data_IF_791957368321
#
_entry.id   IF_791957368321
#
_cell.length_a   1.000
_cell.length_b   1.000
_cell.length_c   1.000
_cell.angle_alpha   90.00
_cell.angle_beta   90.00
_cell.angle_gamma   90.00
#
_symmetry.space_group_name_H-M   'P 1'
#
loop_
_entity.id
_entity.type
_entity.pdbx_description
1 polymer ?
#
# COMPACT_ATOMS: atom_id res chain seq x y z
N UNK A 1 2.98 22.64 -23.13
CA UNK A 1 2.72 21.44 -22.58
C UNK A 1 4.12 20.47 -22.75
N UNK A 2 4.32 20.04 -22.53
CA UNK A 2 5.78 19.47 -22.71
C UNK A 2 5.31 18.36 -23.84
N UNK A 3 5.93 18.00 -24.80
CA UNK A 3 5.70 17.31 -25.85
C UNK A 3 7.24 16.17 -25.68
N UNK A 4 6.89 15.38 -25.83
CA UNK A 4 7.63 14.00 -25.72
C UNK A 4 7.95 13.10 -27.20
N UNK A 5 9.18 12.77 -27.55
CA UNK A 5 9.05 12.22 -29.05
C UNK A 5 10.04 11.03 -28.78
N UNK A 6 9.46 10.29 -29.76
CA UNK A 6 10.15 8.85 -30.10
C UNK A 6 11.73 8.63 -29.94
N UNK A 7 12.26 7.65 -29.19
CA UNK A 7 12.89 7.18 -28.72
C UNK A 7 13.88 7.95 -27.24
N UNK A 8 12.97 8.87 -27.10
CA UNK A 8 12.69 9.60 -25.32
C UNK A 8 12.95 8.86 -23.99
N UNK A 9 13.76 8.24 -23.41
CA UNK A 9 13.26 7.69 -22.22
C UNK A 9 12.72 8.91 -20.88
N UNK A 10 11.65 8.11 -20.62
CA UNK A 10 10.61 8.92 -19.72
C UNK A 10 10.66 8.16 -18.43
N UNK A 11 10.03 8.82 -17.40
CA UNK A 11 9.30 7.62 -16.28
C UNK A 11 8.15 7.51 -16.48
N UNK A 12 7.46 6.74 -16.29
CA UNK A 12 6.02 6.28 -16.66
C UNK A 12 5.35 5.64 -15.32
N UNK A 13 4.44 5.72 -15.29
CA UNK A 13 3.41 4.83 -13.95
C UNK A 13 2.95 3.81 -14.91
N UNK A 14 3.10 2.73 -14.11
CA UNK A 14 2.25 1.53 -14.44
C UNK A 14 1.48 0.87 -13.14
N UNK A 15 -0.26 0.74 -13.28
CA UNK A 15 -0.24 0.83 -11.87
C UNK A 15 -0.21 1.57 -10.86
N UNK A 16 0.73 0.96 -9.33
CA UNK A 16 1.00 2.29 -8.54
C UNK A 16 2.31 2.90 -8.63
N UNK A 17 2.86 2.27 -8.99
CA UNK A 17 4.54 2.39 -9.61
C UNK A 17 5.27 2.95 -10.40
N UNK A 18 6.16 3.67 -10.61
CA UNK A 18 7.00 4.46 -11.66
C UNK A 18 7.65 3.36 -12.03
N UNK A 19 8.07 3.54 -13.39
CA UNK A 19 8.75 2.31 -14.13
C UNK A 19 9.62 3.55 -15.54
N UNK A 20 11.31 3.12 -15.69
CA UNK A 20 11.74 3.45 -16.58
C UNK A 20 11.31 3.09 -17.96
N UNK A 21 11.11 3.75 -19.19
CA UNK A 21 10.26 3.06 -20.25
C UNK A 21 10.82 4.44 -21.32
N UNK A 22 10.94 3.54 -22.54
CA UNK A 22 11.39 4.44 -23.55
C UNK A 22 9.90 4.67 -24.98
N UNK A 23 9.83 5.87 -25.28
CA UNK A 23 8.57 6.02 -26.48
C UNK A 23 9.20 5.29 -27.46
N UNK A 24 8.56 4.49 -28.01
CA UNK A 24 8.48 3.77 -28.95
C UNK A 24 7.81 3.97 -30.53
N UNK A 25 6.67 5.02 -30.23
CA UNK A 25 5.20 5.72 -31.22
C UNK A 25 4.90 6.67 -30.78
N UNK A 26 4.44 7.99 -31.34
CA UNK A 26 3.73 9.00 -30.95
C UNK A 26 2.37 9.64 -32.25
N UNK A 27 1.25 9.36 -31.40
CA UNK A 27 0.01 9.76 -32.13
C UNK A 27 0.08 11.12 -31.50
N UNK A 28 -0.01 12.16 -32.55
CA UNK A 28 -0.69 13.85 -31.84
C UNK A 28 -2.41 13.56 -31.89
N UNK A 29 -2.73 14.41 -31.25
CA UNK A 29 -4.10 14.72 -31.00
C UNK A 29 -5.13 14.96 -32.22
N UNK A 30 -4.12 15.48 -33.23
CA UNK A 30 -4.52 16.28 -34.71
C UNK A 30 -4.22 15.19 -35.19
N UNK A 31 -3.02 14.53 -35.70
CA UNK A 31 -2.57 13.87 -36.62
C UNK A 31 -3.15 12.60 -36.92
N UNK A 32 -2.98 12.28 -38.44
CA UNK A 32 -3.53 11.42 -38.84
C UNK A 32 -2.92 9.92 -39.15
N UNK A 33 -1.61 10.19 -38.59
CA UNK A 33 -0.75 9.31 -38.55
C UNK A 33 0.31 9.09 -37.15
N UNK A 34 0.75 8.02 -37.31
CA UNK A 34 1.34 7.61 -35.97
C UNK A 34 2.66 7.97 -36.57
N UNK A 35 3.64 8.20 -35.40
CA UNK A 35 5.06 8.67 -36.41
C UNK A 35 5.90 7.61 -35.22
N UNK A 36 6.91 7.05 -35.90
CA UNK A 36 7.85 6.02 -35.18
C UNK A 36 8.76 6.13 -34.45
N UNK A 37 9.98 5.24 -34.38
CA UNK A 37 10.96 5.10 -33.74
C UNK A 37 12.09 6.36 -34.69
N UNK A 38 11.77 6.02 -36.33
CA UNK A 38 12.72 6.27 -37.16
C UNK A 38 12.06 7.34 -37.74
N UNK A 39 11.33 8.05 -37.08
CA UNK A 39 10.53 9.41 -37.43
C UNK A 39 9.75 9.51 -38.34
N UNK A 40 9.45 8.24 -38.99
CA UNK A 40 8.71 7.82 -40.61
C UNK A 40 6.94 7.57 -39.55
N UNK A 41 6.48 8.66 -41.02
CA UNK A 41 4.72 8.35 -40.37
C UNK A 41 4.08 6.55 -41.21
N UNK A 42 3.80 6.38 -40.38
CA UNK A 42 2.88 5.03 -40.40
C UNK A 42 1.50 5.65 -40.22
N UNK A 43 0.53 4.34 -41.25
CA UNK A 43 -0.47 5.52 -41.10
C UNK A 43 -1.53 4.62 -39.95
N UNK A 44 -2.41 4.69 -39.30
CA UNK A 44 -3.69 4.05 -38.23
C UNK A 44 -4.20 3.06 -39.25
N UNK A 45 -3.60 1.66 -38.37
CA UNK A 45 -4.07 0.35 -39.26
C UNK A 45 -5.12 0.16 -38.71
N UNK A 46 -6.00 0.58 -39.73
CA UNK A 46 -7.52 -0.04 -40.25
C UNK A 46 -8.19 -1.56 -39.94
N UNK A 47 -8.69 -1.97 -38.99
CA UNK A 47 -9.37 -3.04 -38.77
C UNK A 47 -9.01 -3.71 -40.16
N UNK A 48 -8.94 -5.31 -40.07
CA UNK A 48 -9.09 -5.80 -41.39
C UNK A 48 -10.86 -5.99 -41.39
N UNK A 49 -11.27 -5.27 -42.61
CA UNK A 49 -12.30 -5.73 -42.82
C UNK A 49 -12.59 -7.64 -42.67
N UNK A 50 -13.53 -8.11 -42.01
CA UNK A 50 -13.81 -9.60 -42.58
C UNK A 50 -14.12 -10.22 -43.43
N UNK A 51 -12.94 -10.58 -44.46
CA UNK A 51 -13.19 -11.75 -45.19
C UNK A 51 -12.34 -12.48 -45.86
N UNK A 52 -11.58 -13.66 -45.25
CA UNK A 52 -9.94 -14.00 -45.98
C UNK A 52 -9.63 -14.77 -45.15
N UNK A 53 -10.06 -16.46 -45.71
CA UNK A 53 -9.61 -17.45 -44.63
C UNK A 53 -8.07 -17.71 -45.06
N UNK A 54 -7.05 -17.06 -44.31
CA UNK A 54 -5.78 -18.18 -45.14
C UNK A 54 -5.02 -18.49 -43.63
N UNK A 55 -4.96 -19.12 -42.96
CA UNK A 55 -4.37 -19.69 -41.81
C UNK A 55 -2.22 -19.05 -42.68
N UNK A 56 -1.90 -18.27 -42.10
CA UNK A 56 -0.76 -18.35 -42.03
C UNK A 56 0.35 -17.69 -40.97
N UNK A 57 0.58 -18.71 -39.73
CA UNK A 57 1.26 -18.85 -38.46
C UNK A 57 2.51 -17.84 -38.56
N UNK A 58 2.47 -17.11 -39.21
CA UNK A 58 3.05 -15.65 -38.43
C UNK A 58 3.39 -15.63 -37.39
N UNK A 59 4.32 -15.57 -36.86
CA UNK A 59 4.62 -15.55 -35.37
C UNK A 59 4.50 -13.48 -35.33
N UNK A 60 3.41 -13.13 -34.94
CA UNK A 60 3.30 -11.85 -35.00
C UNK A 60 3.70 -11.43 -33.57
N UNK A 61 4.82 -10.93 -32.87
CA UNK A 61 5.10 -10.07 -31.79
C UNK A 61 3.74 -9.60 -31.50
N UNK A 62 3.44 -9.40 -30.11
CA UNK A 62 2.31 -9.52 -29.30
C UNK A 62 2.46 -7.43 -29.20
N UNK A 63 1.99 -7.02 -30.64
CA UNK A 63 2.21 -5.31 -30.84
C UNK A 63 1.08 -4.59 -30.16
N UNK A 64 1.01 -4.44 -28.87
CA UNK A 64 -0.59 -3.42 -28.55
C UNK A 64 -1.18 -2.70 -30.02
N UNK A 65 -2.18 -3.13 -30.46
CA UNK A 65 -2.94 -3.15 -31.41
C UNK A 65 -3.23 -1.13 -31.21
N UNK A 66 -3.45 -0.60 -32.00
CA UNK A 66 -3.23 0.76 -31.43
C UNK A 66 -5.55 1.42 -31.75
N UNK A 67 -5.87 1.70 -30.64
CA UNK A 67 -7.23 1.95 -30.81
C UNK A 67 -7.49 3.29 -31.70
N UNK A 68 -8.48 3.90 -32.16
CA UNK A 68 -8.31 5.32 -32.91
C UNK A 68 -9.70 5.73 -31.92
N UNK A 69 -11.01 4.77 -31.20
CA UNK A 69 -11.26 5.43 -30.43
C UNK A 69 -11.19 5.77 -29.02
N UNK A 70 -10.13 4.97 -28.84
CA UNK A 70 -9.91 5.16 -27.27
C UNK A 70 -9.21 6.77 -27.37
N UNK A 71 -8.29 7.01 -28.55
CA UNK A 71 -7.14 8.27 -28.50
C UNK A 71 -7.65 9.15 -29.34
N UNK A 72 -9.29 9.42 -29.58
CA UNK A 72 -9.65 10.17 -30.72
C UNK A 72 -9.41 11.31 -29.82
N UNK A 73 -8.77 12.60 -30.56
CA UNK A 73 -8.43 13.77 -30.34
C UNK A 73 -7.14 13.38 -29.13
N UNK A 74 -6.94 13.01 -28.82
CA UNK A 74 -5.71 12.98 -27.66
C UNK A 74 -4.18 12.47 -28.16
N UNK A 75 -3.53 13.02 -27.35
CA UNK A 75 -1.88 12.94 -27.82
C UNK A 75 -1.73 11.74 -26.57
N UNK A 76 -1.05 10.35 -27.24
CA UNK A 76 -0.74 9.09 -26.94
C UNK A 76 0.86 8.47 -27.10
N UNK A 77 1.20 7.57 -26.30
CA UNK A 77 2.83 7.37 -26.77
C UNK A 77 2.68 5.40 -26.61
N UNK A 78 3.52 5.20 -27.53
CA UNK A 78 3.80 3.95 -27.51
C UNK A 78 4.71 3.54 -26.46
N UNK A 79 4.82 2.73 -25.17
CA UNK A 79 6.05 2.73 -24.19
C UNK A 79 6.20 1.55 -24.34
N UNK A 80 7.89 1.27 -24.28
CA UNK A 80 8.53 -0.05 -24.09
C UNK A 80 9.07 0.42 -22.42
N UNK A 81 8.78 -0.52 -21.29
CA UNK A 81 8.92 -0.32 -20.00
C UNK A 81 10.68 -1.05 -19.76
N UNK A 82 11.73 -0.87 -19.61
CA UNK A 82 13.10 -1.04 -19.27
C UNK A 82 13.08 -2.38 -18.66
N UNK A 83 13.23 -3.53 -18.65
CA UNK A 83 13.76 -4.97 -18.65
C UNK A 83 12.29 -5.39 -18.72
N UNK A 84 11.35 -5.54 -19.11
CA UNK A 84 10.11 -6.12 -19.46
C UNK A 84 9.58 -6.78 -20.88
N UNK A 85 9.02 -7.59 -20.88
CA UNK A 85 8.93 -8.15 -22.41
C UNK A 85 8.24 -7.01 -23.17
N UNK A 86 8.00 -6.88 -24.51
CA UNK A 86 7.00 -6.66 -25.51
C UNK A 86 5.94 -7.15 -25.57
N UNK A 87 5.21 -7.59 -24.58
CA UNK A 87 3.79 -8.10 -24.58
C UNK A 87 3.12 -7.08 -23.61
N UNK A 88 3.90 -6.46 -22.77
CA UNK A 88 3.29 -5.10 -22.04
C UNK A 88 3.73 -3.95 -22.87
N UNK A 89 4.33 -3.49 -23.65
CA UNK A 89 4.09 -2.04 -24.31
C UNK A 89 2.72 -2.13 -24.92
N UNK A 90 2.70 -0.98 -23.95
CA UNK A 90 0.97 -0.36 -24.26
C UNK A 90 0.98 1.06 -24.80
N UNK A 91 -0.42 1.84 -24.89
CA UNK A 91 -0.17 3.36 -25.90
C UNK A 91 -1.04 3.45 -24.43
N UNK A 92 -0.32 4.97 -23.86
CA UNK A 92 -0.64 5.73 -22.78
C UNK A 92 -0.91 7.42 -23.28
N UNK A 93 -1.76 7.82 -22.43
CA UNK A 93 -1.76 9.40 -22.75
C UNK A 93 -0.56 10.11 -21.93
N UNK A 94 -0.61 11.45 -21.78
CA UNK A 94 0.51 12.13 -21.16
C UNK A 94 0.31 12.33 -19.77
N UNK A 95 -0.55 12.04 -19.40
CA UNK A 95 -0.63 11.65 -17.36
C UNK A 95 0.15 10.96 -16.96
N UNK A 96 0.29 9.79 -18.06
CA UNK A 96 1.37 8.30 -17.19
C UNK A 96 2.74 8.77 -17.65
N UNK A 97 3.07 10.02 -18.19
CA UNK A 97 4.68 10.45 -18.30
C UNK A 97 5.13 11.23 -17.42
N UNK A 98 6.32 10.88 -17.14
CA UNK A 98 7.01 12.16 -16.34
C UNK A 98 8.32 12.31 -16.72
N UNK A 99 9.01 13.28 -16.81
CA UNK A 99 9.90 13.90 -17.45
C UNK A 99 11.25 13.04 -16.92
N UNK A 100 12.38 12.30 -17.55
CA UNK A 100 13.67 11.81 -17.03
C UNK A 100 14.55 12.71 -16.23
N UNK A 101 13.85 12.97 -15.28
CA UNK A 101 15.01 14.26 -14.27
C UNK A 101 15.25 13.63 -12.99
N UNK A 102 15.99 14.00 -12.30
CA UNK A 102 16.08 13.59 -10.68
C UNK A 102 15.11 13.94 -9.47
N UNK A 103 14.09 14.58 -9.51
CA UNK A 103 12.78 14.90 -9.19
C UNK A 103 12.15 13.35 -9.24
N UNK A 104 11.62 12.93 -10.16
CA UNK A 104 11.00 12.19 -11.01
C UNK A 104 11.57 10.85 -10.67
N UNK A 105 13.05 10.67 -10.30
CA UNK A 105 13.72 9.58 -10.00
C UNK A 105 13.36 9.01 -8.33
N UNK A 106 13.15 10.51 -7.93
CA UNK A 106 13.03 10.38 -6.34
C UNK A 106 11.54 10.40 -6.19
N UNK A 107 10.45 10.58 -6.63
CA UNK A 107 9.18 10.10 -6.39
C UNK A 107 9.10 8.61 -6.70
N UNK A 108 9.91 8.19 -7.69
CA UNK A 108 10.25 6.50 -8.48
C UNK A 108 10.80 5.86 -6.93
N UNK A 109 11.77 6.08 -6.62
CA UNK A 109 12.54 5.57 -5.10
C UNK A 109 10.93 5.49 -3.98
N UNK A 110 10.43 6.85 -3.78
CA UNK A 110 9.54 6.81 -2.76
C UNK A 110 8.28 6.00 -2.54
N UNK A 111 7.77 5.83 -3.71
CA UNK A 111 6.71 4.89 -4.12
C UNK A 111 7.28 3.46 -3.66
N UNK A 112 8.30 3.02 -4.33
CA UNK A 112 9.05 1.25 -4.21
C UNK A 112 9.14 1.54 -2.58
N UNK A 113 9.91 2.40 -2.16
CA UNK A 113 9.85 2.11 -0.70
C UNK A 113 8.82 1.95 -0.13
N UNK A 114 7.25 2.19 -0.32
CA UNK A 114 6.32 2.96 0.53
C UNK A 114 5.63 1.62 -0.32
N UNK A 115 5.59 0.83 -1.13
CA UNK A 115 5.34 -1.05 -1.52
C UNK A 115 6.02 -1.40 -0.90
N UNK A 116 6.94 -1.59 -0.83
CA UNK A 116 7.49 -2.59 0.28
C UNK A 116 7.79 -2.07 1.49
N UNK A 117 7.21 -1.37 2.27
CA UNK A 117 6.54 -0.61 3.82
C UNK A 117 5.65 -1.97 3.92
N UNK A 118 4.56 -1.35 2.72
CA UNK A 118 3.38 -1.89 3.02
C UNK A 118 3.24 -3.47 3.29
N UNK A 119 3.77 -4.27 2.08
CA UNK A 119 4.54 -5.76 1.88
C UNK A 119 5.10 -5.98 3.32
N UNK A 120 5.89 -5.63 4.18
CA UNK A 120 6.37 -6.03 5.51
C UNK A 120 5.54 -5.92 6.50
N UNK A 121 4.75 -4.81 6.63
CA UNK A 121 3.39 -4.45 7.70
C UNK A 121 2.34 -5.61 7.09
N UNK A 122 2.19 -6.04 6.16
CA UNK A 122 0.69 -7.09 5.95
C UNK A 122 1.25 -7.98 6.42
N UNK A 123 2.99 -8.62 5.98
CA UNK A 123 3.19 -9.85 6.94
C UNK A 123 3.72 -9.93 8.32
N UNK A 124 3.88 -9.28 8.79
CA UNK A 124 3.90 -9.24 10.27
C UNK A 124 2.62 -9.11 10.93
N UNK A 125 1.34 -8.73 10.55
CA UNK A 125 -0.12 -9.06 11.05
C UNK A 125 -0.06 -10.31 10.81
N UNK A 126 -0.05 -11.37 10.10
CA UNK A 126 -0.11 -12.22 9.94
C UNK A 126 0.04 -13.63 10.79
N UNK A 127 1.73 -13.02 11.46
CA UNK A 127 2.61 -13.63 12.38
C UNK A 127 1.52 -13.29 13.69
N UNK A 128 1.35 -11.71 14.30
CA UNK A 128 0.69 -11.68 15.39
C UNK A 128 -0.53 -12.51 15.42
N UNK A 129 -1.56 -12.52 14.98
CA UNK A 129 -2.89 -13.38 15.24
C UNK A 129 -2.37 -15.00 14.88
N UNK A 130 -1.23 -15.28 14.86
CA UNK A 130 -0.56 -16.83 14.95
C UNK A 130 -0.55 -17.38 16.59
N UNK A 131 -0.01 -16.44 16.36
CA UNK A 131 0.54 -16.65 18.29
C UNK A 131 -0.26 -16.86 19.40
N UNK A 132 -1.56 -16.25 19.15
CA UNK A 132 -2.90 -16.27 20.32
C UNK A 132 -3.60 -16.83 20.40
N UNK A 133 -3.37 -18.48 19.76
CA UNK A 133 -4.32 -19.92 20.12
C UNK A 133 -3.59 -20.61 20.16
N UNK A 134 -2.33 -20.70 21.43
CA UNK A 134 -2.31 -21.44 22.03
C UNK A 134 -1.64 -21.67 23.41
N UNK A 135 -2.86 -21.58 24.49
CA UNK A 135 -2.81 -22.19 25.92
C UNK A 135 -4.33 -22.16 25.93
N UNK A 136 -5.10 -23.27 25.59
CA UNK A 136 -5.82 -24.54 26.23
C UNK A 136 -5.94 -25.91 26.31
N UNK A 137 -5.88 -26.47 27.09
CA UNK A 137 -6.22 -28.05 27.51
C UNK A 137 -5.95 -29.18 27.27
N UNK A 138 -4.55 -28.89 28.07
CA UNK A 138 -3.98 -30.97 28.12
C UNK A 138 -5.18 -31.54 28.80
N UNK A 139 -5.94 -32.64 28.71
CA UNK A 139 -6.17 -34.19 28.67
C UNK A 139 -7.06 -35.13 28.67
N UNK A 140 -6.42 -36.10 28.24
CA UNK A 140 -6.89 -36.89 28.19
C UNK A 140 -7.57 -38.04 26.90
N UNK A 141 -7.30 -39.25 26.87
CA UNK A 141 -7.68 -40.67 26.32
C UNK A 141 -7.63 -40.99 25.15
N UNK A 142 -7.30 -41.94 24.67
CA UNK A 142 -7.48 -42.94 23.79
C UNK A 142 -8.66 -43.85 23.71
N UNK A 143 -9.00 -43.98 22.43
CA UNK A 143 -9.53 -45.16 22.03
C UNK A 143 -9.80 -44.87 20.22
N UNK A 144 -9.11 -46.40 19.64
CA UNK A 144 -9.18 -46.32 18.25
C UNK A 144 -10.34 -46.78 18.07
N UNK A 145 -10.80 -46.41 16.54
CA UNK A 145 -11.42 -47.32 15.51
C UNK A 145 -11.10 -46.76 14.12
N UNK A 146 -11.34 -48.07 13.14
CA UNK A 146 -10.88 -48.04 11.75
C UNK A 146 -12.37 -47.85 10.98
N UNK A 147 -12.92 -47.39 10.16
CA UNK A 147 -13.92 -48.02 9.09
C UNK A 147 -13.70 -47.55 8.01
N UNK A 148 -13.68 -47.86 6.50
CA UNK A 148 -13.32 -47.88 5.53
C UNK A 148 -14.81 -47.68 4.24
N UNK A 149 -15.13 -46.91 3.50
CA UNK A 149 -15.54 -47.63 2.56
C UNK A 149 -15.55 -46.35 1.18
N UNK A 150 -14.94 -46.32 0.10
CA UNK A 150 -14.83 -47.53 -0.91
C UNK A 150 -15.98 -47.29 -2.07
N UNK A 151 -15.33 -46.40 -3.48
CA UNK A 151 -16.07 -47.16 -4.78
C UNK A 151 -14.56 -46.64 -5.59
N UNK A 152 -13.62 -46.53 -5.87
CA UNK A 152 -13.60 -47.62 -7.83
C UNK A 152 -14.38 -47.21 -8.93
N UNK A 153 -13.62 -46.50 -10.02
CA UNK A 153 -13.21 -47.92 -10.85
C UNK A 153 -12.50 -47.54 -11.97
N UNK A 154 -11.26 -47.68 -12.57
CA UNK A 154 -10.28 -47.56 -14.09
C UNK A 154 -9.76 -46.68 -14.37
N UNK A 155 -8.60 -46.45 -15.54
CA UNK A 155 -8.09 -47.65 -16.10
C UNK A 155 -6.79 -46.89 -16.51
N UNK A 156 -5.55 -47.29 -16.11
CA UNK A 156 -4.51 -47.80 -16.76
C UNK A 156 -3.66 -47.52 -17.81
N UNK A 157 -2.40 -47.41 -17.65
CA UNK A 157 -1.44 -47.08 -19.19
C UNK A 157 -0.13 -46.86 -18.44
N UNK A 158 0.79 -47.72 -18.85
CA UNK A 158 2.29 -48.16 -18.14
C UNK A 158 3.30 -47.30 -18.71
N UNK A 159 4.41 -47.07 -18.36
CA UNK A 159 5.94 -47.37 -18.14
C UNK A 159 7.10 -47.01 -17.47
N UNK A 160 7.40 -47.32 -16.43
CA UNK A 160 8.43 -48.22 -16.26
C UNK A 160 9.93 -47.48 -16.50
N UNK A 161 10.79 -47.13 -15.10
CA UNK A 161 11.99 -46.54 -15.12
C UNK A 161 12.46 -46.36 -13.94
N UNK A 162 13.11 -47.72 -13.21
CA UNK A 162 13.37 -48.14 -11.64
C UNK A 162 14.85 -47.30 -11.41
N UNK A 163 15.39 -46.48 -9.86
CA UNK A 163 16.23 -46.85 -9.33
C UNK A 163 16.51 -46.81 -8.12
N UNK A 164 16.17 -47.36 -6.62
CA UNK A 164 16.20 -47.68 -5.45
C UNK A 164 17.88 -47.12 -4.99
N UNK A 165 18.31 -46.46 -3.73
CA UNK A 165 18.71 -47.08 -2.78
C UNK A 165 18.57 -46.17 -1.27
N UNK A 166 18.41 -46.98 -0.20
CA UNK A 166 18.36 -46.46 1.01
C UNK A 166 20.19 -46.42 1.30
N UNK A 167 20.15 -45.21 2.01
CA UNK A 167 20.55 -46.24 3.88
C UNK A 167 20.50 -45.16 5.14
N UNK A 168 20.32 -45.08 6.15
CA UNK A 168 20.23 -44.45 7.76
C UNK A 168 21.53 -44.63 8.06
N UNK A 169 21.16 -43.71 9.39
CA UNK A 169 22.18 -43.90 10.72
C UNK A 169 23.38 -42.86 10.16
N UNK A 170 24.11 -41.88 11.42
CA UNK A 170 23.46 -41.33 12.63
C UNK A 170 24.06 -40.65 13.57
N UNK A 171 23.73 -40.60 14.27
CA UNK A 171 24.33 -38.99 15.44
C UNK A 171 25.64 -39.51 15.40
N UNK A 172 26.88 -38.33 15.90
CA UNK A 172 28.07 -38.15 16.87
C UNK A 172 28.16 -36.73 16.48
N UNK A 173 28.32 -36.10 17.57
CA UNK A 173 29.06 -34.87 18.00
C UNK A 173 30.54 -34.53 17.68
N UNK A 174 31.04 -33.47 17.11
CA UNK A 174 32.39 -32.74 17.28
C UNK A 174 32.77 -31.92 16.98
N UNK A 175 32.34 -30.57 18.05
CA UNK A 175 33.30 -29.38 18.08
C UNK A 175 33.99 -28.95 16.90
N UNK A 176 34.53 -28.09 16.22
CA UNK A 176 35.36 -26.82 15.50
C UNK A 176 35.18 -26.04 14.59
N UNK A 177 35.64 -24.56 15.35
CA UNK A 177 36.03 -23.28 14.64
C UNK A 177 35.74 -23.10 13.30
N UNK A 178 35.02 -21.77 13.45
CA UNK A 178 35.16 -20.43 13.73
C UNK A 178 36.31 -20.24 12.33
N UNK A 179 36.15 -19.79 10.94
CA UNK A 179 36.46 -18.88 10.17
C UNK A 179 35.76 -17.87 9.31
N UNK A 180 35.95 -16.54 9.34
CA UNK A 180 35.33 -15.61 8.50
C UNK A 180 34.11 -15.26 7.46
N UNK A 181 33.17 -13.94 7.87
CA UNK A 181 32.09 -13.65 6.95
C UNK A 181 31.98 -12.69 7.35
N UNK A 182 32.60 -11.74 7.77
CA UNK A 182 32.00 -10.47 8.78
C UNK A 182 31.46 -8.93 7.61
N UNK A 183 30.25 -9.34 7.08
CA UNK A 183 29.64 -8.19 6.04
C UNK A 183 28.14 -8.18 6.53
N UNK A 184 27.35 -7.06 7.17
CA UNK A 184 25.77 -7.86 8.13
C UNK A 184 25.46 -6.99 8.55
N UNK A 185 26.15 -6.14 9.28
CA UNK A 185 25.99 -5.06 10.45
C UNK A 185 25.00 -4.36 10.54
N UNK A 186 24.23 -3.94 9.08
CA UNK A 186 23.26 -2.81 9.08
C UNK A 186 21.54 -3.42 9.19
N UNK A 187 21.50 -4.57 9.29
CA UNK A 187 20.15 -5.36 9.08
C UNK A 187 19.82 -5.63 10.35
N UNK A 188 20.43 -5.94 11.49
CA UNK A 188 20.92 -6.52 12.69
C UNK A 188 20.04 -5.14 13.14
N UNK A 189 20.76 -3.82 13.42
CA UNK A 189 20.57 -2.96 13.90
C UNK A 189 19.14 -2.53 13.83
N UNK A 190 18.69 -2.59 12.53
CA UNK A 190 17.09 -2.45 11.90
C UNK A 190 15.71 -3.53 13.23
N UNK A 191 16.26 -4.41 12.55
CA UNK A 191 15.75 -5.49 13.71
C UNK A 191 15.52 -5.08 14.47
N UNK A 192 16.57 -4.48 15.73
CA UNK A 192 17.09 -4.42 17.13
C UNK A 192 15.60 -3.70 17.48
N UNK A 193 15.67 -2.54 16.36
CA UNK A 193 14.90 -1.24 16.81
C UNK A 193 13.54 -1.44 16.80
N UNK A 194 13.14 -2.29 15.54
CA UNK A 194 11.88 -2.68 15.98
C UNK A 194 11.19 -3.66 17.23
N UNK A 195 11.98 -4.86 17.51
CA UNK A 195 11.67 -5.15 18.50
C UNK A 195 11.37 -4.05 19.93
N UNK A 196 11.80 -3.08 19.81
CA UNK A 196 12.14 -1.97 21.27
C UNK A 196 11.06 -1.16 21.33
N UNK A 197 10.26 -0.89 20.08
CA UNK A 197 9.17 -0.11 19.48
C UNK A 197 8.14 -0.41 20.15
N UNK A 198 7.40 -1.25 20.65
CA UNK A 198 6.22 -1.79 20.81
C UNK A 198 5.14 -0.44 21.69
N UNK A 199 3.94 -0.28 21.19
CA UNK A 199 3.12 0.76 21.31
C UNK A 199 1.96 -0.17 22.14
N UNK A 200 1.85 0.07 23.22
CA UNK A 200 0.51 -0.34 23.77
C UNK A 200 -0.55 -0.05 23.47
N UNK A 201 -1.26 -0.50 22.64
CA UNK A 201 -2.60 -0.50 22.09
C UNK A 201 -3.80 -0.93 22.88
N UNK A 202 -4.98 0.28 23.07
CA UNK A 202 -6.13 -0.77 24.04
C UNK A 202 -6.61 -1.32 22.97
N UNK A 203 -7.23 -2.40 23.72
CA UNK A 203 -7.91 -3.59 23.01
C UNK A 203 -9.84 -2.84 22.50
N UNK A 204 -10.36 -2.22 23.42
CA UNK A 204 -11.14 -1.28 22.75
C UNK A 204 -10.79 -0.66 21.39
N UNK A 205 -9.88 0.09 21.28
CA UNK A 205 -9.21 0.62 20.44
C UNK A 205 -9.03 -0.19 18.92
N UNK A 206 -8.03 -1.33 18.97
CA UNK A 206 -8.14 -2.37 17.93
C UNK A 206 -9.86 -2.95 17.32
N UNK A 207 -10.38 -3.62 18.68
CA UNK A 207 -11.93 -3.56 17.68
C UNK A 207 -12.57 -2.02 16.95
N UNK A 208 -12.35 -0.87 17.29
CA UNK A 208 -12.83 -0.22 16.37
C UNK A 208 -11.75 -0.15 15.24
N UNK A 209 -10.68 -0.21 14.85
CA UNK A 209 -10.18 -0.36 14.07
C UNK A 209 -10.30 -1.47 12.91
N UNK A 210 -10.70 -2.94 13.84
CA UNK A 210 -11.33 -3.70 12.90
C UNK A 210 -12.40 -3.97 12.42
N UNK A 211 -13.26 -3.56 12.95
CA UNK A 211 -15.04 -2.76 12.55
C UNK A 211 -14.46 -1.92 11.43
N UNK A 212 -13.74 -0.93 11.46
CA UNK A 212 -13.75 0.25 10.32
C UNK A 212 -12.69 -0.14 9.61
N UNK A 213 -11.96 -1.21 9.40
CA UNK A 213 -11.82 -1.96 8.19
C UNK A 213 -12.74 -2.78 7.47
N UNK A 214 -13.47 -3.56 8.18
CA UNK A 214 -15.01 -4.51 7.63
C UNK A 214 -15.82 -3.45 7.28
N UNK A 215 -15.89 -2.27 7.52
CA UNK A 215 -17.20 -1.25 7.33
C UNK A 215 -16.74 -0.62 6.06
N UNK A 216 -15.81 -0.40 5.73
CA UNK A 216 -15.18 0.14 4.32
C UNK A 216 -14.85 -0.81 3.08
N UNK A 217 -14.22 -1.89 3.56
CA UNK A 217 -13.47 -2.62 2.59
C UNK A 217 -14.10 -4.15 2.46
N UNK A 218 -15.19 -4.60 3.37
CA UNK A 218 -16.14 -5.34 2.54
C UNK A 218 -17.95 -4.84 2.93
N UNK A 219 -18.05 -3.90 4.03
CA UNK A 219 -19.47 -3.95 3.53
C UNK A 219 -19.87 -2.67 2.86
N UNK A 220 -18.76 -1.71 2.09
CA UNK A 220 -18.68 -0.79 1.31
C UNK A 220 -18.82 0.41 2.09
N UNK A 221 -18.90 0.60 2.95
CA UNK A 221 -19.70 1.76 3.75
C UNK A 221 -18.46 3.13 4.16
N UNK A 222 -18.92 4.41 4.20
CA UNK A 222 -17.63 5.15 4.58
C UNK A 222 -18.01 5.47 5.91
N UNK A 223 -16.97 6.79 6.35
CA UNK A 223 -17.40 7.48 7.56
C UNK A 223 -18.18 8.79 6.89
N UNK A 224 -18.91 8.75 7.70
CA UNK A 224 -19.45 10.07 7.92
C UNK A 224 -19.09 11.19 8.31
N UNK A 225 -18.63 11.81 6.80
CA UNK A 225 -17.36 13.46 6.94
C UNK A 225 -18.25 14.68 6.47
N UNK A 226 -18.29 15.86 6.83
CA UNK A 226 -16.98 16.31 7.99
C UNK A 226 -17.60 15.69 9.21
N UNK A 227 -16.62 14.78 10.06
CA UNK A 227 -16.51 14.85 11.06
C UNK A 227 -17.02 15.49 12.44
N UNK A 228 -17.80 15.26 13.11
CA UNK A 228 -18.66 16.31 14.17
C UNK A 228 -17.31 16.27 15.01
N UNK A 229 -16.17 15.57 15.54
CA UNK A 229 -15.11 16.06 16.11
C UNK A 229 -13.88 15.33 15.52
N UNK A 230 -13.40 16.70 14.36
CA UNK A 230 -12.37 16.70 13.48
C UNK A 230 -11.11 16.73 14.62
N UNK A 231 -9.80 15.91 14.21
CA UNK A 231 -8.45 15.41 14.31
C UNK A 231 -7.80 16.76 15.43
N UNK A 232 -8.21 17.78 14.64
CA UNK A 232 -7.72 19.16 15.46
C UNK A 232 -8.38 19.34 16.74
N UNK A 233 -9.69 19.32 16.78
CA UNK A 233 -10.39 18.92 17.76
C UNK A 233 -10.22 17.98 19.13
N UNK A 234 -9.68 16.98 18.85
CA UNK A 234 -9.77 15.86 19.46
C UNK A 234 -8.36 16.11 19.99
N UNK A 235 -6.96 16.35 19.32
CA UNK A 235 -5.94 16.76 19.68
C UNK A 235 -5.49 18.27 20.82
N UNK A 236 -6.64 18.95 20.22
CA UNK A 236 -6.88 20.26 21.49
C UNK A 236 -7.78 19.90 22.07
N UNK A 237 -8.45 19.25 23.18
CA UNK A 237 -9.26 18.75 23.79
C UNK A 237 -7.80 17.88 24.56
N UNK A 238 -7.28 17.07 24.15
CA UNK A 238 -6.06 16.33 24.88
C UNK A 238 -4.74 17.33 25.61
N UNK A 239 -4.68 17.73 24.78
CA UNK A 239 -3.43 19.56 24.79
C UNK A 239 -4.25 19.46 25.67
N UNK A 240 -5.62 19.97 26.31
CA UNK A 240 -6.05 20.79 27.48
C UNK A 240 -6.09 20.02 28.81
N UNK A 241 -6.54 18.07 28.68
CA UNK A 241 -6.51 17.78 29.73
C UNK A 241 -5.24 17.52 30.23
N UNK A 242 -3.93 17.14 29.59
CA UNK A 242 -2.61 16.87 29.73
C UNK A 242 -2.00 18.41 30.74
N UNK A 243 -2.05 19.29 29.79
CA UNK A 243 -1.86 20.72 29.98
C UNK A 243 -2.25 20.79 31.96
N UNK A 244 -3.15 20.57 32.18
CA UNK A 244 -3.55 20.27 33.80
C UNK A 244 -3.08 19.64 34.61
N UNK A 245 -2.74 18.35 33.72
CA UNK A 245 -2.20 17.69 34.88
C UNK A 245 -0.36 17.53 35.18
N UNK A 246 0.38 18.61 33.77
CA UNK A 246 1.49 18.89 33.58
C UNK A 246 1.44 20.30 34.14
N UNK A 247 0.59 21.27 34.77
CA UNK A 247 1.20 22.27 35.28
C UNK A 247 2.42 23.20 35.94
N UNK A 248 3.04 21.81 36.89
CA UNK A 248 4.07 22.31 37.37
C UNK A 248 5.55 21.81 36.01
N UNK A 249 5.14 21.55 35.24
CA UNK A 249 6.92 21.05 34.29
C UNK A 249 6.59 21.64 32.88
N UNK A 250 7.05 23.24 32.98
CA UNK A 250 6.62 23.73 31.30
C UNK A 250 7.70 22.82 30.63
N UNK A 251 8.41 22.18 30.62
CA UNK A 251 9.28 21.30 29.87
C UNK A 251 8.58 19.91 29.05
N UNK A 252 8.16 19.33 30.00
CA UNK A 252 7.06 18.37 29.51
C UNK A 252 6.17 19.18 28.82
N UNK A 253 5.29 19.93 28.87
CA UNK A 253 4.37 20.43 28.34
C UNK A 253 4.98 21.29 26.60
N UNK A 254 6.37 21.92 26.65
CA UNK A 254 6.53 22.32 25.70
C UNK A 254 6.81 21.04 24.89
N UNK A 255 7.36 19.63 25.17
CA UNK A 255 7.66 18.46 24.49
C UNK A 255 6.10 17.85 24.02
N UNK A 256 5.24 17.91 24.87
CA UNK A 256 3.75 17.42 24.72
C UNK A 256 3.50 18.50 23.34
N UNK A 257 3.33 19.94 23.48
CA UNK A 257 2.88 20.57 22.21
C UNK A 257 3.62 20.55 20.86
N UNK A 258 4.96 20.08 20.71
CA UNK A 258 5.18 19.90 19.99
C UNK A 258 5.33 18.44 19.37
N UNK A 259 4.81 17.34 19.77
CA UNK A 259 4.23 15.99 19.81
C UNK A 259 2.80 16.37 19.04
N UNK A 260 2.02 16.83 19.78
CA UNK A 260 1.16 16.96 19.11
C UNK A 260 0.98 17.59 17.98
N UNK A 261 1.84 18.72 17.58
CA UNK A 261 1.73 19.59 16.20
C UNK A 261 2.34 18.63 15.18
N UNK A 262 3.42 17.92 15.52
CA UNK A 262 4.06 17.25 14.61
C UNK A 262 3.28 15.92 14.45
N UNK A 263 2.16 15.56 15.05
CA UNK A 263 1.39 14.31 14.84
C UNK A 263 0.19 15.17 14.01
N UNK A 264 -0.22 16.23 13.83
CA UNK A 264 -1.28 16.56 12.86
C UNK A 264 -0.58 16.96 11.61
N UNK A 265 0.52 17.65 11.41
CA UNK A 265 1.51 17.60 10.21
C UNK A 265 1.73 16.28 9.91
N UNK A 266 1.84 15.30 10.06
CA UNK A 266 2.25 14.38 9.59
C UNK A 266 1.11 13.23 9.21
N UNK A 267 -0.28 13.78 9.80
CA UNK A 267 -1.61 13.05 9.49
C UNK A 267 -1.98 14.32 8.34
N UNK A 268 -1.87 15.26 7.84
CA UNK A 268 -2.23 15.97 6.88
C UNK A 268 -1.41 15.66 5.85
N UNK A 269 -0.07 15.28 5.96
CA UNK A 269 0.71 15.22 4.70
C UNK A 269 0.80 13.49 4.32
N UNK A 270 0.29 12.63 5.23
CA UNK A 270 0.07 11.07 4.91
C UNK A 270 -1.36 10.36 5.29
N UNK A 271 -1.99 10.83 5.24
CA UNK A 271 -3.52 10.39 5.32
C UNK A 271 -3.70 10.03 3.40
N UNK A 272 -3.55 10.37 2.63
CA UNK A 272 -4.03 10.19 1.09
C UNK A 272 -2.77 9.34 0.84
N UNK A 273 -1.89 8.94 1.45
CA UNK A 273 -0.56 7.83 1.15
C UNK A 273 -0.48 6.36 1.75
N UNK A 274 -0.91 6.51 2.73
CA UNK A 274 -0.73 5.18 3.52
C UNK A 274 -2.11 5.05 4.73
N UNK A 275 -2.91 6.13 4.65
CA UNK A 275 -4.46 6.00 6.01
C UNK A 275 -5.43 5.87 5.00
N UNK A 276 -5.49 5.71 3.66
CA UNK A 276 -6.96 5.68 3.37
C UNK A 276 -6.86 4.15 3.07
N UNK A 277 -8.24 3.57 3.09
CA UNK A 277 -7.97 2.42 2.02
C UNK A 277 -8.31 2.91 1.01
N UNK A 278 -8.36 1.22 -0.19
CA UNK A 278 -8.58 1.85 -1.74
C UNK A 278 -10.15 2.55 -2.00
N UNK A 279 -11.35 1.98 -1.10
CA UNK A 279 -12.27 2.27 -1.56
C UNK A 279 -12.97 4.01 -0.91
N UNK A 280 -12.02 4.36 0.12
CA UNK A 280 -12.35 5.59 0.66
C UNK A 280 -11.48 6.85 -0.99
N UNK A 281 -10.60 6.53 -1.31
CA UNK A 281 -9.68 7.58 -2.02
C UNK A 281 -10.69 8.54 -2.95
N UNK A 282 -12.04 8.05 -3.05
CA UNK A 282 -12.63 8.35 -4.69
C UNK A 282 -12.94 9.40 -3.63
N UNK A 283 -13.43 9.74 -2.19
CA UNK A 283 -14.27 10.58 -1.52
C UNK A 283 -13.01 11.22 -1.43
N UNK A 284 -11.80 11.17 -0.62
CA UNK A 284 -11.18 12.34 -0.56
C UNK A 284 -11.13 13.15 -1.94
N UNK A 285 -10.75 12.49 -3.31
CA UNK A 285 -10.90 13.05 -4.10
C UNK A 285 -11.78 14.27 -4.64
N UNK A 286 -12.55 13.56 -4.17
CA UNK A 286 -14.42 14.34 -4.19
C UNK A 286 -14.27 15.78 -3.02
N UNK A 287 -13.48 15.66 -1.91
CA UNK A 287 -13.30 16.71 -1.40
C UNK A 287 -12.45 17.79 -1.85
N UNK A 288 -11.33 17.11 -2.32
CA UNK A 288 -10.46 18.13 -3.13
C UNK A 288 -10.69 18.90 -3.97
N UNK A 289 -11.72 17.88 -5.08
CA UNK A 289 -12.39 18.65 -6.20
C UNK A 289 -13.70 20.06 -5.94
N UNK A 290 -14.60 19.60 -4.78
CA UNK A 290 -15.12 20.27 -3.66
C UNK A 290 -14.47 21.72 -2.89
N UNK A 291 -13.37 21.37 -3.21
CA UNK A 291 -12.49 22.22 -1.88
C UNK A 291 -13.15 22.47 -0.71
N UNK A 292 -13.58 21.36 0.12
CA UNK A 292 -14.00 21.09 1.18
C UNK A 292 -12.57 20.68 1.88
N UNK A 293 -11.30 20.14 1.22
CA UNK A 293 -10.32 20.35 1.79
C UNK A 293 -9.08 21.04 0.80
N UNK A 294 -8.40 22.16 1.73
CA UNK A 294 -7.96 23.26 0.32
C UNK A 294 -6.68 23.13 1.16
N UNK A 295 -5.72 23.13 1.12
CA UNK A 295 -4.63 23.67 1.69
C UNK A 295 -3.91 24.70 1.10
N UNK A 296 -4.57 25.33 0.03
CA UNK A 296 -4.40 26.82 -0.35
C UNK A 296 -4.97 28.13 0.48
N UNK A 297 -6.28 27.27 1.27
CA UNK A 297 -6.78 28.22 2.75
C UNK A 297 -6.73 27.43 3.66
N UNK A 298 -6.06 27.33 4.01
CA UNK A 298 -5.05 25.91 5.41
C UNK A 298 -6.83 25.10 6.39
N UNK A 299 -7.41 24.81 5.58
CA UNK A 299 -8.59 23.75 6.01
C UNK A 299 -7.79 22.43 5.26
N UNK A 300 -7.31 22.23 6.20
CA UNK A 300 -6.47 20.81 5.96
C UNK A 300 -6.75 19.30 6.20
N UNK A 301 -6.49 18.09 6.63
CA UNK A 301 -7.56 17.12 6.44
C UNK A 301 -7.82 16.81 8.14
N UNK A 302 -7.05 17.10 9.20
CA UNK A 302 -6.90 17.29 10.22
C UNK A 302 -8.48 17.78 10.65
N UNK A 303 -9.33 18.79 9.74
CA UNK A 303 -10.10 19.75 10.07
C UNK A 303 -11.49 18.82 9.73
N UNK A 304 -11.33 17.90 9.10
CA UNK A 304 -12.31 16.94 8.14
C UNK A 304 -12.59 15.49 9.28
N UNK A 305 -11.27 14.74 9.13
CA UNK A 305 -11.19 13.56 9.56
C UNK A 305 -11.62 13.64 10.71
N UNK A 306 -11.98 12.22 10.96
CA UNK A 306 -12.06 11.66 12.84
C UNK A 306 -11.53 10.67 13.17
N UNK A 307 -11.84 10.28 14.36
CA UNK A 307 -11.11 9.27 15.58
C UNK A 307 -10.74 8.26 14.78
N UNK A 308 -10.89 7.42 14.10
CA UNK A 308 -11.13 6.35 12.89
C UNK A 308 -9.48 6.76 12.13
N UNK A 309 -9.43 7.38 11.64
CA UNK A 309 -8.09 7.83 10.81
C UNK A 309 -6.70 8.03 11.53
N UNK A 310 -7.24 8.87 12.89
CA UNK A 310 -6.55 9.07 13.69
C UNK A 310 -5.39 7.65 14.44
N UNK A 311 -6.66 6.73 14.25
CA UNK A 311 -6.12 5.72 15.07
C UNK A 311 -5.05 4.80 14.14
N UNK A 312 -6.02 4.99 13.08
CA UNK A 312 -5.45 4.28 11.64
C UNK A 312 -3.73 4.51 11.87
N UNK A 313 -3.36 5.93 12.08
CA UNK A 313 -2.27 6.63 12.20
C UNK A 313 -1.60 6.26 13.15
N UNK A 314 -1.72 6.52 14.67
CA UNK A 314 -1.61 6.09 15.79
C UNK A 314 -1.04 4.17 16.00
N UNK A 315 -1.91 3.86 15.57
CA UNK A 315 -1.32 1.91 15.07
C UNK A 315 -0.46 1.74 13.89
N UNK A 316 -0.01 2.76 13.23
CA UNK A 316 1.22 2.45 12.10
C UNK A 316 2.35 2.83 12.69
N UNK A 317 2.63 3.89 13.59
CA UNK A 317 3.76 4.69 14.26
C UNK A 317 5.12 3.83 14.48
N UNK A 318 4.82 2.57 15.27
CA UNK A 318 5.64 1.58 15.66
C UNK A 318 7.05 0.98 14.66
N UNK A 319 5.82 0.81 13.40
CA UNK A 319 6.58 0.31 11.73
C UNK A 319 6.88 1.63 10.94
N UNK A 320 6.57 2.78 11.52
CA UNK A 320 6.87 4.16 10.59
C UNK A 320 8.29 5.07 11.60
N UNK A 321 8.69 4.70 12.99
CA UNK A 321 9.41 5.39 13.51
C UNK A 321 10.35 4.26 13.38
N UNK A 322 10.29 2.67 13.06
CA UNK A 322 11.78 2.35 13.25
C UNK A 322 12.31 2.57 11.84
N UNK A 323 11.82 3.55 11.09
CA UNK A 323 12.97 4.21 10.02
C UNK A 323 13.36 5.17 10.20
N UNK A 324 13.27 6.03 11.33
CA UNK A 324 13.58 7.66 11.86
C UNK A 324 15.12 7.26 12.25
N UNK A 325 15.48 8.32 12.17
CA UNK A 325 16.82 8.93 12.59
C UNK A 325 16.91 9.08 14.10
N UNK A 326 15.75 9.30 14.66
CA UNK A 326 15.86 9.84 16.33
C UNK A 326 16.38 8.91 17.25
N UNK A 327 16.71 9.63 18.16
CA UNK A 327 17.21 8.87 19.46
C UNK A 327 16.45 8.00 20.01
N UNK A 328 16.62 6.90 20.96
CA UNK A 328 15.93 6.07 21.69
C UNK A 328 15.11 6.67 22.82
N UNK A 329 15.69 7.94 23.35
CA UNK A 329 15.22 8.48 24.46
C UNK A 329 13.87 9.40 23.84
N UNK A 330 13.93 10.11 23.18
CA UNK A 330 13.00 10.71 22.09
C UNK A 330 12.03 9.47 21.55
N UNK A 331 12.29 8.53 21.01
CA UNK A 331 11.04 7.78 20.76
C UNK A 331 10.68 7.04 21.82
N UNK A 332 10.73 6.84 22.74
CA UNK A 332 10.38 6.57 23.82
C UNK A 332 9.56 7.28 24.18
N UNK A 333 10.14 8.92 24.62
CA UNK A 333 9.02 9.91 25.09
C UNK A 333 7.58 10.03 24.55
N UNK A 334 7.77 9.72 22.30
CA UNK A 334 6.95 9.69 21.69
C UNK A 334 5.73 8.19 21.65
N UNK A 335 6.31 7.34 22.04
CA UNK A 335 5.58 6.36 22.34
C UNK A 335 4.89 6.18 23.64
N UNK A 336 5.49 6.85 24.58
CA UNK A 336 4.67 6.59 26.17
C UNK A 336 3.47 8.17 25.27
N UNK A 337 3.82 8.98 25.32
CA UNK A 337 2.48 10.26 24.61
C UNK A 337 1.40 9.51 23.55
N UNK A 338 1.95 8.73 22.89
CA UNK A 338 1.05 8.12 21.95
C UNK A 338 0.02 7.24 22.75
N UNK A 339 0.86 6.61 23.72
CA UNK A 339 -0.16 5.32 24.81
C UNK A 339 -0.87 6.38 25.56
N UNK A 340 -0.92 6.92 26.10
CA UNK A 340 -1.29 8.21 26.58
C UNK A 340 -2.81 8.89 26.28
N UNK A 341 -2.29 9.10 24.74
CA UNK A 341 -3.42 9.64 23.73
C UNK A 341 -4.52 8.88 23.45
N UNK A 342 -4.30 7.07 23.20
CA UNK A 342 -4.50 6.31 23.06
C UNK A 342 -5.62 6.40 24.28
N UNK A 343 -5.27 6.40 25.89
CA UNK A 343 -6.06 5.75 26.95
C UNK A 343 -6.94 6.89 27.04
N UNK A 344 -6.66 8.32 26.33
CA UNK A 344 -7.92 9.33 26.56
C UNK A 344 -8.63 9.10 25.84
N UNK A 345 -8.59 8.86 24.49
CA UNK A 345 -9.50 8.49 22.89
C UNK A 345 -10.36 7.16 23.96
N UNK A 346 -9.54 5.89 24.35
CA UNK A 346 -10.22 4.94 25.09
C UNK A 346 -11.56 5.70 26.39
N UNK A 347 -11.16 6.16 26.88
CA UNK A 347 -11.77 6.56 28.01
C UNK A 347 -13.29 7.72 27.60
N UNK A 348 -12.87 8.13 26.41
CA UNK A 348 -14.08 8.90 25.72
C UNK A 348 -14.33 8.05 24.40
N UNK A 349 -13.96 7.37 24.10
CA UNK A 349 -14.83 7.20 22.57
C UNK A 349 -15.78 6.90 22.31
N UNK A 350 -17.30 6.86 23.38
CA UNK A 350 -18.30 7.49 22.70
C UNK A 350 -18.92 8.90 22.13
N UNK A 351 -17.65 9.68 22.45
CA UNK A 351 -17.79 10.91 22.06
C UNK A 351 -17.11 11.60 20.59
N UNK A 352 -16.46 10.83 20.11
CA UNK A 352 -15.35 10.94 19.09
C UNK A 352 -15.73 9.69 18.20
N UNK A 353 -16.58 8.78 18.39
CA UNK A 353 -16.76 7.60 17.25
C UNK A 353 -17.93 8.70 16.17
N UNK A 354 -17.43 7.90 15.06
CA UNK A 354 -18.52 8.60 13.52
C UNK A 354 -19.03 7.92 13.00
N UNK A 355 -20.18 7.84 12.65
CA UNK A 355 -21.25 6.97 12.25
C UNK A 355 -20.26 6.65 10.65
N UNK A 356 -21.23 5.75 10.09
CA UNK A 356 -20.96 5.00 8.97
C UNK A 356 -22.04 5.00 8.26
N UNK A 357 -21.95 5.63 6.73
CA UNK A 357 -23.29 5.47 5.83
C UNK A 357 -23.10 4.27 4.82
N UNK A 358 -23.82 4.19 4.24
CA UNK A 358 -23.81 2.98 2.70
C UNK A 358 -23.50 4.23 1.58
N UNK A 359 -22.46 4.01 0.86
CA UNK A 359 -22.66 4.47 -0.57
C UNK A 359 -23.63 4.26 -1.58
N UNK A 360 -23.63 5.69 -2.45
CA UNK A 360 -24.78 5.11 -3.18
C UNK A 360 -24.08 4.03 -4.46
N UNK A 361 -24.81 3.70 -5.55
CA UNK A 361 -24.58 2.28 -6.59
C UNK A 361 -23.56 3.13 -7.30
N UNK A 362 -23.66 4.34 -7.57
CA UNK A 362 -22.51 5.24 -8.65
C UNK A 362 -21.53 5.50 -8.04
N UNK A 363 -21.39 5.92 -6.92
CA UNK A 363 -20.60 5.53 -5.93
C UNK A 363 -18.96 4.47 -5.97
N UNK A 364 -20.02 3.55 -5.72
CA UNK A 364 -19.33 1.88 -5.27
C UNK A 364 -18.80 1.61 -7.03
N UNK A 365 -20.00 2.47 -7.97
CA UNK A 365 -19.33 1.75 -9.43
C UNK A 365 -17.80 2.31 -9.57
N UNK A 366 -17.62 3.61 -9.20
CA UNK A 366 -16.46 4.84 -9.30
C UNK A 366 -15.12 4.31 -8.70
N UNK A 367 -15.83 3.34 -7.23
CA UNK A 367 -14.42 3.54 -6.50
C UNK A 367 -14.13 2.22 -6.60
N UNK A 368 -14.54 1.09 -7.70
CA UNK A 368 -13.99 0.27 -7.63
C UNK A 368 -12.95 -0.03 -9.10
N UNK A 369 -13.49 1.07 -10.27
CA UNK A 369 -12.82 0.98 -11.27
C UNK A 369 -11.08 1.38 -10.97
#
# INVERSE_FOLDING_TARGET
MVEYKPNQTVYAYHGPLIYEAKILKLKNGKDSFIINQDFQHEPLEEKPNSSGNHHHHHHSQHIAKFDPKKWQDQTCYYLHYQGWNSKWDEWVGIDRIMEYNEENKFKKLELDQLTKKKKAINNNEIIVNATTKNHTNNKNKKESNKRKSSSATTTSGVTAGTNNNKKQKSASTSTTNNTSGNSGTTSNKSKQILSRLNLNFPPELKHILVNDWEYITKDRKLVSLPSQYPINQILQDYKTYRTKQLTSNSDQLSILIEILTGLEIYFNKSLSLILLYKYEHLQYLNFLKQNIINPQQDILQSNIYGVEHLLRLIISFPGLLSTTTMDGISLSVLISELESLCRFIGDRLQLYQNNYEFTSPQYDSLARS
#
